data_IF_521484781700
#
_entry.id   IF_521484781700
#
_cell.length_a   1.000
_cell.length_b   1.000
_cell.length_c   1.000
_cell.angle_alpha   90.00
_cell.angle_beta   90.00
_cell.angle_gamma   90.00
#
_symmetry.space_group_name_H-M   'P 1'
#
loop_
_entity.id
_entity.type
_entity.pdbx_description
1 polymer ?
#
# COMPACT_ATOMS: atom_id res chain seq x y z
N UNK A 1 -6.95 26.82 21.27
CA UNK A 1 -6.08 27.79 21.06
C UNK A 1 -4.76 27.03 20.81
N UNK A 2 -4.20 26.32 19.91
CA UNK A 2 -4.31 26.81 17.91
C UNK A 2 -4.97 25.81 17.32
N UNK A 3 -5.48 26.66 16.56
CA UNK A 3 -6.06 25.67 15.31
C UNK A 3 -5.41 26.23 14.21
N UNK A 4 -4.05 26.14 14.19
CA UNK A 4 -3.20 26.60 13.01
C UNK A 4 -3.47 25.07 11.99
N UNK A 5 -4.33 25.04 11.12
CA UNK A 5 -4.73 23.92 9.97
C UNK A 5 -3.39 23.56 9.40
N UNK A 6 -2.40 22.92 9.25
CA UNK A 6 -1.58 22.24 8.35
C UNK A 6 -1.55 22.34 6.64
N UNK A 7 -1.71 22.96 6.10
CA UNK A 7 -1.81 23.29 4.69
C UNK A 7 -0.47 22.64 4.61
N UNK A 8 0.20 21.38 4.22
CA UNK A 8 1.62 21.13 4.18
C UNK A 8 1.18 21.51 2.80
N UNK A 9 1.70 22.55 1.90
CA UNK A 9 2.14 22.76 0.60
C UNK A 9 3.25 22.75 0.56
N UNK A 10 4.50 21.50 0.86
CA UNK A 10 5.97 21.35 0.82
C UNK A 10 6.62 20.25 1.41
N UNK A 11 8.16 20.14 1.48
CA UNK A 11 8.42 19.48 2.02
C UNK A 11 9.41 19.87 2.75
N UNK A 12 9.30 19.65 4.11
CA UNK A 12 10.59 20.27 4.86
C UNK A 12 11.77 19.09 5.16
N UNK A 13 12.76 19.33 5.26
CA UNK A 13 14.21 19.03 5.20
C UNK A 13 15.11 19.36 6.81
N UNK A 14 14.70 19.07 7.80
CA UNK A 14 15.95 19.47 8.81
C UNK A 14 17.16 18.79 9.03
N UNK A 15 18.02 19.33 8.86
CA UNK A 15 19.71 19.19 9.20
C UNK A 15 20.14 19.62 10.34
N UNK A 16 20.10 18.80 11.61
CA UNK A 16 20.95 19.57 12.69
C UNK A 16 21.92 18.94 12.54
N UNK A 17 22.64 20.10 12.70
CA UNK A 17 24.24 20.40 13.14
C UNK A 17 24.85 19.22 13.87
N UNK A 18 26.14 18.52 14.00
CA UNK A 18 26.96 18.04 14.53
C UNK A 18 26.99 18.29 16.35
N UNK A 19 28.04 18.17 17.05
CA UNK A 19 28.52 18.45 18.07
C UNK A 19 28.80 19.61 18.51
N UNK A 20 28.57 20.68 17.35
CA UNK A 20 29.14 21.94 17.70
C UNK A 20 27.75 22.63 17.95
N UNK A 21 27.78 23.52 19.08
CA UNK A 21 26.85 24.12 19.89
C UNK A 21 27.06 25.50 18.68
N UNK A 22 25.73 26.54 18.78
CA UNK A 22 25.91 27.50 18.47
C UNK A 22 26.39 28.61 19.40
N UNK A 23 27.17 29.69 18.62
CA UNK A 23 27.70 30.72 18.90
C UNK A 23 26.99 31.55 20.17
N UNK A 24 25.71 31.97 19.63
CA UNK A 24 24.94 33.13 20.19
C UNK A 24 24.32 32.16 21.38
N UNK A 25 24.31 30.64 21.19
CA UNK A 25 22.93 30.15 22.12
C UNK A 25 23.86 29.03 22.61
N UNK A 26 24.89 28.22 23.48
CA UNK A 26 25.38 27.16 24.05
C UNK A 26 24.03 26.15 24.34
N UNK A 27 23.14 26.24 24.73
CA UNK A 27 21.84 25.19 24.58
C UNK A 27 21.32 25.00 23.30
N UNK A 28 21.41 25.54 22.10
CA UNK A 28 21.60 25.52 20.60
C UNK A 28 22.03 24.74 19.83
N UNK A 29 22.10 23.67 19.01
CA UNK A 29 22.84 23.08 18.00
C UNK A 29 22.47 24.13 16.57
N UNK A 30 23.56 24.54 16.00
CA UNK A 30 23.03 24.73 14.00
C UNK A 30 21.97 24.29 14.05
N UNK A 31 21.02 24.41 12.91
CA UNK A 31 19.78 23.98 12.52
C UNK A 31 19.74 24.25 10.94
N UNK A 32 19.89 23.82 9.93
CA UNK A 32 19.76 24.13 8.56
C UNK A 32 18.04 23.30 8.12
N UNK A 33 17.34 24.73 7.62
CA UNK A 33 15.94 24.16 7.60
C UNK A 33 15.70 24.18 6.10
N UNK A 34 16.01 23.27 5.37
CA UNK A 34 15.10 22.87 3.41
C UNK A 34 13.93 23.31 3.96
N UNK A 35 12.93 24.31 3.08
CA UNK A 35 11.79 24.24 2.61
C UNK A 35 11.21 24.72 1.46
N UNK A 36 11.10 23.36 0.88
CA UNK A 36 10.54 23.05 -0.51
C UNK A 36 8.91 23.20 -0.61
N UNK A 37 8.41 24.31 -1.36
CA UNK A 37 6.90 24.80 -1.63
C UNK A 37 6.63 24.42 -2.91
N UNK A 38 5.27 23.83 -2.86
CA UNK A 38 4.77 23.40 -4.07
C UNK A 38 4.66 24.98 -4.62
N UNK A 39 5.00 24.60 -6.25
CA UNK A 39 4.69 25.50 -7.22
C UNK A 39 4.29 24.85 -8.70
N UNK A 40 3.42 24.88 -9.32
CA UNK A 40 3.00 23.68 -10.12
C UNK A 40 3.35 24.04 -11.46
N UNK A 41 3.89 25.98 -11.70
CA UNK A 41 4.65 26.55 -12.69
C UNK A 41 6.18 26.36 -12.88
N UNK A 42 6.70 25.83 -11.28
CA UNK A 42 8.02 25.76 -11.92
C UNK A 42 8.32 24.12 -11.95
N UNK A 43 9.43 24.03 -13.27
CA UNK A 43 9.60 22.70 -13.97
C UNK A 43 11.02 22.53 -13.42
N UNK A 44 11.79 23.11 -12.51
CA UNK A 44 13.13 23.29 -11.83
C UNK A 44 12.94 23.58 -10.57
N UNK A 45 13.89 23.23 -9.30
CA UNK A 45 14.09 23.99 -8.11
C UNK A 45 14.26 24.95 -8.13
N UNK A 46 13.81 26.28 -7.63
CA UNK A 46 14.07 27.55 -7.58
C UNK A 46 13.97 28.06 -6.51
N UNK A 47 15.17 28.61 -6.00
CA UNK A 47 15.55 29.32 -4.62
C UNK A 47 14.40 30.80 -4.65
N UNK A 48 13.40 30.81 -3.78
CA UNK A 48 13.16 31.51 -3.45
C UNK A 48 13.68 33.29 -2.32
N UNK A 49 14.34 32.19 -1.19
CA UNK A 49 15.09 33.29 -0.29
C UNK A 49 15.51 32.22 1.19
N UNK A 50 16.63 33.09 1.45
CA UNK A 50 16.85 32.26 2.99
C UNK A 50 16.50 33.35 4.16
N UNK A 51 15.99 32.61 4.98
CA UNK A 51 15.84 33.35 6.62
C UNK A 51 16.72 32.77 7.50
N UNK A 52 17.84 33.89 7.71
CA UNK A 52 18.95 33.30 8.47
C UNK A 52 18.73 33.88 9.97
N UNK A 53 18.62 33.14 10.67
CA UNK A 53 18.58 33.31 12.30
C UNK A 53 19.73 32.43 13.06
N UNK A 54 20.38 33.16 13.84
CA UNK A 54 21.40 33.44 14.18
C UNK A 54 21.98 31.69 14.56
N UNK A 55 21.44 30.44 14.88
CA UNK A 55 21.49 29.54 15.08
C UNK A 55 20.75 28.35 13.64
N UNK A 56 19.55 29.24 13.14
CA UNK A 56 19.03 28.48 12.13
C UNK A 56 19.03 29.13 10.76
N UNK A 57 19.40 28.71 9.63
CA UNK A 57 19.24 28.90 8.45
C UNK A 57 18.11 28.24 8.03
N UNK A 58 17.39 29.06 7.35
CA UNK A 58 15.93 28.10 6.33
C UNK A 58 16.22 29.33 5.57
N UNK A 59 16.52 27.65 4.30
CA UNK A 59 16.32 27.91 2.87
C UNK A 59 15.06 27.66 2.09
N UNK A 60 14.29 28.60 1.60
CA UNK A 60 13.42 28.46 0.74
C UNK A 60 13.23 27.96 -0.48
N UNK A 61 12.65 26.83 -1.08
CA UNK A 61 13.12 26.72 -2.70
C UNK A 61 11.26 26.51 -3.34
N UNK A 62 10.89 26.61 -4.37
CA UNK A 62 9.93 26.10 -5.06
C UNK A 62 9.93 25.08 -5.96
N UNK A 63 9.88 23.85 -5.79
CA UNK A 63 9.35 23.17 -7.36
C UNK A 63 8.02 22.19 -7.23
N UNK A 64 8.31 22.15 -8.73
CA UNK A 64 6.86 20.88 -9.08
C UNK A 64 6.69 19.70 -8.17
N UNK A 65 8.10 19.04 -8.23
CA UNK A 65 7.88 18.32 -7.54
C UNK A 65 7.81 18.21 -6.19
N UNK A 66 8.14 18.95 -5.35
CA UNK A 66 7.14 19.10 -4.39
C UNK A 66 5.71 19.46 -3.94
N UNK A 67 5.09 19.47 -5.39
CA UNK A 67 3.90 19.18 -5.17
C UNK A 67 3.20 18.01 -4.94
N UNK A 68 2.26 17.87 -4.20
CA UNK A 68 1.51 16.63 -3.96
C UNK A 68 1.36 15.89 -5.25
N UNK A 69 1.66 15.14 -5.73
CA UNK A 69 1.29 14.33 -6.82
C UNK A 69 -0.11 13.22 -6.15
N UNK A 70 -0.87 13.49 -5.13
CA UNK A 70 -1.89 12.72 -4.96
C UNK A 70 -2.65 13.45 -3.61
N UNK A 71 -3.95 14.19 -3.49
CA UNK A 71 -4.80 14.19 -2.80
C UNK A 71 -5.14 13.09 -1.65
N UNK A 72 -4.22 11.83 -1.96
CA UNK A 72 -4.76 10.78 -1.21
C UNK A 72 -3.46 11.79 0.38
N UNK A 73 -3.14 12.42 0.32
CA UNK A 73 -2.96 12.94 1.66
C UNK A 73 -4.15 12.99 2.55
N UNK A 74 -5.52 13.36 2.21
CA UNK A 74 -6.38 13.22 3.30
C UNK A 74 -6.68 11.98 3.66
N UNK A 75 -6.45 10.73 2.92
CA UNK A 75 -7.04 9.48 3.06
C UNK A 75 -5.81 8.92 3.66
N UNK A 76 -4.83 8.94 3.60
CA UNK A 76 -3.27 8.82 3.65
C UNK A 76 -2.96 9.43 5.00
N UNK A 77 -3.41 10.71 5.16
CA UNK A 77 -3.31 11.15 7.05
C UNK A 77 -4.38 10.50 7.72
N UNK A 78 -5.17 10.02 7.58
CA UNK A 78 -6.33 9.41 8.22
C UNK A 78 -6.24 8.23 8.55
N UNK A 79 -5.52 7.19 7.40
CA UNK A 79 -5.04 5.55 7.72
C UNK A 79 -3.53 5.52 8.65
N UNK A 80 -2.72 7.03 8.37
CA UNK A 80 -1.61 7.34 9.31
C UNK A 80 -2.30 7.59 10.63
N UNK A 81 -3.14 8.65 10.96
CA UNK A 81 -3.51 8.84 12.28
C UNK A 81 -4.19 7.62 12.86
N UNK A 82 -5.60 7.27 12.23
CA UNK A 82 -5.91 5.36 12.51
C UNK A 82 -5.13 4.54 12.40
N UNK A 83 -3.49 4.04 12.25
CA UNK A 83 -2.60 2.89 11.52
C UNK A 83 -3.28 1.99 12.84
N UNK A 84 -3.66 2.56 13.78
CA UNK A 84 -3.62 1.33 15.14
C UNK A 84 -5.35 0.77 15.19
N UNK A 85 -6.24 1.34 14.54
CA UNK A 85 -7.17 0.81 13.80
C UNK A 85 -7.37 -0.30 12.75
N UNK A 86 -6.75 0.49 12.31
CA UNK A 86 -6.53 -0.60 10.93
C UNK A 86 -5.87 -1.45 10.94
N UNK A 87 -4.62 -2.02 11.62
CA UNK A 87 -3.72 -3.18 12.10
C UNK A 87 -5.03 -4.12 12.99
N UNK A 88 -5.46 -3.68 13.79
CA UNK A 88 -6.08 -4.74 14.71
C UNK A 88 -7.42 -4.94 13.78
N UNK A 89 -8.13 -4.23 12.85
CA UNK A 89 -9.37 -4.93 12.34
C UNK A 89 -8.63 -5.38 10.83
N UNK A 90 -7.51 -5.88 10.32
CA UNK A 90 -6.65 -6.59 9.72
C UNK A 90 -6.03 -7.61 9.96
N UNK A 91 -5.71 -7.69 11.50
CA UNK A 91 -5.44 -8.80 12.11
C UNK A 91 -6.65 -9.79 12.10
N UNK A 92 -8.00 -9.25 12.85
CA UNK A 92 -9.29 -9.88 13.14
C UNK A 92 -9.61 -10.12 11.74
N UNK A 93 -10.13 -9.40 10.71
CA UNK A 93 -10.45 -9.97 9.24
C UNK A 93 -9.38 -10.50 8.89
N UNK A 94 -8.05 -10.68 9.04
CA UNK A 94 -7.50 -11.79 8.27
C UNK A 94 -7.35 -13.35 8.79
N UNK A 95 -7.56 -13.25 10.01
CA UNK A 95 -7.89 -14.39 10.72
C UNK A 95 -9.22 -15.45 10.37
N UNK A 96 -9.99 -14.35 10.47
CA UNK A 96 -11.61 -14.74 9.74
C UNK A 96 -11.86 -15.28 8.34
N UNK A 97 -11.10 -14.66 7.20
CA UNK A 97 -10.89 -14.72 6.24
C UNK A 97 -9.93 -16.01 5.50
N UNK A 98 -8.68 -15.91 6.91
CA UNK A 98 -7.95 -16.93 6.23
C UNK A 98 -8.53 -18.58 7.03
N UNK A 99 -9.09 -18.77 8.33
CA UNK A 99 -9.54 -19.67 8.43
C UNK A 99 -11.20 -20.17 8.16
N UNK A 100 -12.17 -19.28 7.26
CA UNK A 100 -13.19 -19.16 6.94
C UNK A 100 -13.73 -18.67 5.57
N UNK A 101 -12.77 -18.32 5.34
CA UNK A 101 -12.83 -17.69 3.66
C UNK A 101 -13.24 -18.34 2.45
N UNK A 102 -13.00 -20.06 2.80
CA UNK A 102 -13.79 -21.07 1.72
C UNK A 102 -15.13 -21.02 2.03
N UNK A 103 -15.50 -20.71 3.18
CA UNK A 103 -16.94 -20.88 3.46
C UNK A 103 -17.75 -19.49 3.01
N UNK A 104 -17.19 -18.70 2.76
CA UNK A 104 -17.78 -16.58 2.87
C UNK A 104 -17.10 -16.04 1.41
N UNK A 105 -17.02 -17.19 0.46
CA UNK A 105 -16.35 -16.68 -0.75
C UNK A 105 -17.32 -15.88 -1.34
N UNK A 106 -18.32 -15.94 -1.59
CA UNK A 106 -19.00 -15.10 -2.33
C UNK A 106 -19.31 -13.60 -1.68
N UNK A 107 -19.32 -13.24 0.00
CA UNK A 107 -19.12 -11.97 0.74
C UNK A 107 -17.43 -11.70 0.65
N UNK A 108 -16.45 -12.32 0.66
CA UNK A 108 -15.27 -12.04 -0.21
C UNK A 108 -14.61 -11.56 -1.21
N UNK A 109 -15.58 -11.98 -2.22
CA UNK A 109 -15.23 -11.54 -3.51
C UNK A 109 -16.38 -10.30 -3.71
N UNK A 110 -17.30 -10.25 -3.16
CA UNK A 110 -18.05 -8.71 -3.06
C UNK A 110 -16.85 -7.95 -2.03
N UNK A 111 -16.82 -8.09 -1.08
CA UNK A 111 -16.04 -7.35 -0.47
C UNK A 111 -14.16 -6.62 -1.12
N UNK A 112 -13.69 -7.79 -1.83
CA UNK A 112 -12.64 -7.55 -2.72
C UNK A 112 -12.52 -6.71 -3.62
N UNK A 113 -13.80 -7.46 -4.26
CA UNK A 113 -13.78 -6.32 -5.60
C UNK A 113 -14.91 -4.82 -5.32
N UNK A 114 -15.58 -5.00 -4.21
CA UNK A 114 -15.90 -3.36 -3.88
C UNK A 114 -14.89 -2.11 -3.64
N UNK A 115 -13.46 -2.80 -2.33
CA UNK A 115 -12.90 -2.07 -2.06
C UNK A 115 -11.95 -1.63 -3.08
N UNK A 116 -11.47 -2.70 -4.11
CA UNK A 116 -10.55 -2.51 -5.47
C UNK A 116 -11.24 -1.72 -6.42
N UNK A 117 -12.38 -1.47 -6.41
CA UNK A 117 -13.16 -0.91 -7.42
C UNK A 117 -13.19 0.74 -6.71
N UNK A 118 -13.24 1.01 -5.42
CA UNK A 118 -13.30 2.17 -4.46
C UNK A 118 -11.62 2.69 -4.94
N UNK A 119 -10.77 1.80 -4.56
CA UNK A 119 -9.34 2.42 -4.20
C UNK A 119 -8.87 2.82 -5.82
N UNK A 120 -9.09 1.68 -7.31
CA UNK A 120 -8.36 1.94 -8.30
C UNK A 120 -9.12 3.18 -8.99
N UNK A 121 -10.74 3.36 -8.81
CA UNK A 121 -11.33 4.38 -9.27
C UNK A 121 -11.41 6.04 -8.80
N UNK A 122 -10.83 5.72 -7.41
CA UNK A 122 -10.55 7.41 -6.60
C UNK A 122 -9.31 7.48 -7.10
N UNK A 123 -8.05 6.83 -7.81
CA UNK A 123 -6.81 6.60 -7.94
C UNK A 123 -7.13 7.27 -9.64
N UNK A 124 -7.78 6.16 -10.49
CA UNK A 124 -7.79 7.19 -11.48
C UNK A 124 -8.63 8.17 -12.14
N UNK A 125 -10.17 8.31 -11.40
CA UNK A 125 -10.29 9.97 -11.00
C UNK A 125 -9.33 10.95 -10.62
N UNK A 126 -8.89 11.26 -9.60
CA UNK A 126 -8.20 11.74 -9.62
C UNK A 126 -6.59 12.07 -10.44
N UNK A 127 -6.40 11.00 -11.04
CA UNK A 127 -5.36 11.14 -12.08
C UNK A 127 -5.50 11.85 -13.07
N UNK A 128 -7.14 11.53 -13.74
CA UNK A 128 -7.15 12.64 -14.31
C UNK A 128 -7.54 13.79 -14.08
N UNK A 129 -8.14 14.04 -13.18
CA UNK A 129 -8.01 15.77 -12.82
C UNK A 129 -6.92 16.28 -12.81
N UNK A 130 -5.47 15.84 -12.52
CA UNK A 130 -4.28 16.16 -12.27
C UNK A 130 -3.69 16.45 -13.77
N UNK A 131 -4.40 15.63 -14.77
CA UNK A 131 -3.58 15.17 -16.23
C UNK A 131 -4.41 17.21 -16.47
N UNK A 132 -5.33 17.32 -16.46
CA UNK A 132 -5.99 18.91 -16.46
C UNK A 132 -6.18 19.78 -15.60
N UNK A 133 -5.18 19.75 -14.38
CA UNK A 133 -4.41 20.56 -13.68
C UNK A 133 -6.07 21.61 -13.21
N UNK A 134 -7.23 20.28 -12.45
CA UNK A 134 -8.02 21.19 -12.20
C UNK A 134 -7.99 21.04 -10.47
N UNK A 135 -8.16 22.50 -10.04
CA UNK A 135 -7.98 21.85 -8.22
C UNK A 135 -9.81 21.41 -8.19
N UNK A 136 -9.66 20.62 -6.85
CA UNK A 136 -10.94 19.88 -6.20
C UNK A 136 -11.29 20.82 -5.20
N UNK A 137 -12.54 21.63 -5.57
CA UNK A 137 -12.86 22.03 -4.07
C UNK A 137 -13.38 20.81 -2.96
N UNK A 138 -12.96 20.76 -1.34
CA UNK A 138 -12.98 19.54 -0.74
C UNK A 138 -14.53 18.89 -0.37
N UNK A 139 -16.08 19.64 -0.73
CA UNK A 139 -17.12 19.25 -0.69
C UNK A 139 -17.07 18.81 -2.17
N UNK A 140 -16.08 18.16 -3.30
CA UNK A 140 -16.00 17.93 -4.24
C UNK A 140 -15.55 16.33 -4.64
N UNK A 141 -14.69 16.71 -3.06
CA UNK A 141 -13.49 15.16 -3.14
C UNK A 141 -14.32 14.54 -1.88
N UNK A 142 -15.60 14.65 -1.21
CA UNK A 142 -16.71 13.78 -0.35
C UNK A 142 -17.34 13.14 -1.35
N UNK A 143 -17.49 14.00 -2.33
CA UNK A 143 -18.61 13.59 -3.31
C UNK A 143 -18.04 12.27 -4.18
N UNK A 144 -16.64 12.50 -4.90
CA UNK A 144 -15.90 11.81 -5.46
C UNK A 144 -16.12 10.37 -4.85
N UNK A 145 -15.73 10.39 -3.77
CA UNK A 145 -15.52 9.64 -2.68
C UNK A 145 -16.54 8.61 -2.33
N UNK A 146 -17.63 9.57 -2.33
CA UNK A 146 -19.26 8.78 -2.24
C UNK A 146 -19.60 7.85 -4.00
N UNK A 147 -19.43 8.31 -4.45
CA UNK A 147 -19.96 7.92 -5.77
C UNK A 147 -18.90 6.81 -6.10
N UNK A 148 -17.66 6.61 -5.74
CA UNK A 148 -16.98 5.48 -6.19
C UNK A 148 -17.34 4.61 -4.92
N UNK A 149 -17.91 5.00 -3.84
CA UNK A 149 -17.98 3.50 -3.15
C UNK A 149 -19.51 2.86 -3.08
N UNK A 150 -20.74 3.68 -3.46
CA UNK A 150 -21.61 3.05 -4.27
C UNK A 150 -21.72 2.41 -5.29
N UNK A 151 -20.55 2.67 -6.49
CA UNK A 151 -20.14 2.00 -7.42
C UNK A 151 -19.42 1.49 -7.48
N UNK A 152 -18.59 0.84 -6.44
CA UNK A 152 -17.75 -0.38 -5.75
C UNK A 152 -18.86 -1.54 -5.20
N UNK A 153 -19.58 -1.06 -4.33
CA UNK A 153 -20.71 -2.04 -3.74
C UNK A 153 -21.89 -2.35 -4.63
N UNK A 154 -21.73 -1.55 -6.27
CA UNK A 154 -22.39 -2.42 -7.11
C UNK A 154 -22.18 -3.20 -7.72
N UNK A 155 -20.76 -2.85 -8.34
CA UNK A 155 -19.69 -3.43 -9.36
C UNK A 155 -19.56 -5.10 -8.52
N UNK A 156 -19.27 -4.61 -6.82
CA UNK A 156 -19.03 -5.69 -6.10
C UNK A 156 -20.51 -7.14 -5.57
N UNK A 157 -21.50 -6.07 -6.28
CA UNK A 157 -22.76 -6.97 -6.35
C UNK A 157 -22.65 -7.85 -7.34
N UNK A 158 -22.00 -7.05 -8.56
CA UNK A 158 -22.81 -8.08 -9.91
C UNK A 158 -21.68 -9.01 -9.87
N UNK A 159 -19.80 -9.05 -9.31
CA UNK A 159 -19.25 -9.69 -9.46
C UNK A 159 -19.61 -11.17 -8.45
N UNK A 160 -19.85 -10.84 -7.48
CA UNK A 160 -20.24 -11.86 -6.65
C UNK A 160 -21.58 -12.93 -7.06
N UNK A 161 -22.28 -12.21 -8.27
CA UNK A 161 -23.34 -13.31 -9.18
C UNK A 161 -22.22 -13.79 -9.90
N UNK A 162 -21.70 -13.48 -10.77
CA UNK A 162 -20.74 -14.01 -11.26
C UNK A 162 -19.71 -14.83 -10.51
N UNK A 163 -19.98 -15.71 -9.66
CA UNK A 163 -18.66 -16.69 -8.75
C UNK A 163 -17.28 -16.79 -9.75
N UNK A 164 -17.59 -17.59 -10.85
CA UNK A 164 -16.28 -18.15 -11.79
C UNK A 164 -15.29 -17.03 -11.79
N UNK A 165 -15.88 -15.78 -12.65
CA UNK A 165 -14.97 -14.86 -12.63
C UNK A 165 -14.68 -14.11 -11.87
N UNK A 166 -15.27 -13.86 -10.51
CA UNK A 166 -14.56 -13.31 -9.02
C UNK A 166 -13.24 -14.35 -8.37
N UNK A 167 -13.56 -15.87 -8.76
CA UNK A 167 -12.88 -16.65 -8.68
C UNK A 167 -11.56 -16.54 -9.35
N UNK A 168 -11.69 -16.17 -10.95
CA UNK A 168 -10.38 -16.16 -11.45
C UNK A 168 -9.73 -14.65 -11.19
N UNK A 169 -10.53 -13.58 -10.89
CA UNK A 169 -9.91 -12.21 -10.63
C UNK A 169 -8.94 -12.15 -9.61
N UNK A 170 -9.69 -12.74 -7.91
CA UNK A 170 -9.08 -13.11 -6.88
C UNK A 170 -7.26 -13.92 -7.09
N UNK A 171 -7.90 -14.86 -8.02
CA UNK A 171 -6.62 -15.86 -8.57
C UNK A 171 -5.93 -15.07 -8.67
N UNK A 172 -6.12 -14.25 -9.90
CA UNK A 172 -5.21 -13.43 -10.64
C UNK A 172 -4.20 -12.53 -9.87
N UNK A 173 -5.39 -11.94 -8.43
CA UNK A 173 -4.28 -10.89 -8.20
C UNK A 173 -3.37 -11.47 -7.03
N UNK A 174 -3.62 -12.64 -6.83
CA UNK A 174 -3.09 -13.81 -5.72
C UNK A 174 -1.64 -14.59 -6.51
N UNK A 175 -2.07 -14.65 -8.07
CA UNK A 175 -0.38 -14.39 -9.23
C UNK A 175 0.13 -13.42 -9.29
N UNK A 176 -0.38 -12.44 -8.94
CA UNK A 176 0.28 -10.96 -9.28
C UNK A 176 1.36 -10.79 -7.77
N UNK A 177 0.77 -11.27 -6.86
CA UNK A 177 1.44 -11.32 -5.60
C UNK A 177 2.47 -11.96 -5.73
N UNK A 178 2.42 -13.30 -6.07
CA UNK A 178 3.35 -14.40 -6.13
C UNK A 178 4.56 -14.03 -7.25
N UNK A 179 4.23 -14.11 -8.35
CA UNK A 179 5.11 -12.70 -9.39
C UNK A 179 5.92 -11.81 -8.84
N UNK A 180 5.05 -11.03 -7.77
CA UNK A 180 6.06 -9.47 -7.05
C UNK A 180 7.05 -10.26 -5.78
N UNK A 181 6.09 -11.72 -5.36
CA UNK A 181 7.74 -12.13 -4.65
C UNK A 181 8.78 -12.98 -5.43
N UNK A 182 8.24 -13.83 -6.23
CA UNK A 182 9.45 -14.13 -7.02
C UNK A 182 10.42 -13.06 -7.62
N UNK A 183 9.97 -11.85 -8.10
CA UNK A 183 10.74 -10.74 -8.60
C UNK A 183 12.02 -10.69 -7.94
N UNK A 184 11.13 -10.02 -6.44
CA UNK A 184 12.23 -9.53 -5.09
C UNK A 184 12.89 -10.64 -4.88
N UNK A 185 13.05 -12.03 -4.73
CA UNK A 185 13.97 -13.45 -4.25
C UNK A 185 14.56 -13.58 -5.92
N UNK A 186 14.27 -12.75 -6.95
CA UNK A 186 15.02 -13.17 -8.12
C UNK A 186 16.18 -12.12 -8.52
N UNK A 187 16.01 -11.06 -7.78
CA UNK A 187 16.41 -9.65 -7.83
C UNK A 187 16.18 -9.09 -9.09
N UNK A 188 15.22 -9.70 -10.13
CA UNK A 188 15.20 -9.09 -11.76
C UNK A 188 15.28 -7.51 -11.51
N UNK A 189 15.98 -7.07 -12.15
CA UNK A 189 16.42 -5.56 -12.69
C UNK A 189 16.05 -5.33 -13.87
N UNK A 190 15.78 -6.09 -14.71
CA UNK A 190 15.27 -5.95 -16.23
C UNK A 190 13.96 -5.77 -16.15
N UNK A 191 13.31 -4.44 -16.50
CA UNK A 191 11.66 -4.06 -16.03
C UNK A 191 11.03 -4.48 -17.44
N UNK A 192 10.99 -4.93 -18.67
CA UNK A 192 10.21 -5.81 -19.31
C UNK A 192 9.99 -7.33 -18.58
N UNK A 193 11.43 -8.07 -17.91
CA UNK A 193 11.16 -9.67 -17.64
C UNK A 193 10.32 -8.96 -16.06
N UNK A 194 10.50 -8.10 -15.26
CA UNK A 194 9.57 -7.94 -14.33
C UNK A 194 8.37 -8.26 -14.66
N UNK A 195 7.99 -7.34 -15.41
CA UNK A 195 6.42 -7.10 -15.05
C UNK A 195 6.13 -8.17 -15.99
N UNK A 196 6.85 -9.41 -17.19
CA UNK A 196 6.59 -10.58 -17.43
C UNK A 196 6.21 -11.77 -16.87
N UNK A 197 6.73 -11.66 -15.68
CA UNK A 197 6.92 -12.34 -14.33
C UNK A 197 5.70 -12.31 -13.86
N UNK A 198 5.31 -11.32 -13.70
CA UNK A 198 4.22 -10.91 -12.86
C UNK A 198 3.14 -11.19 -13.68
N UNK A 199 2.48 -10.93 -14.60
CA UNK A 199 1.67 -10.74 -15.87
C UNK A 199 1.84 -12.54 -16.35
N UNK A 200 2.85 -13.03 -16.06
CA UNK A 200 3.15 -14.99 -16.32
C UNK A 200 2.14 -15.22 -15.21
N UNK A 201 2.51 -15.35 -14.19
CA UNK A 201 2.06 -15.95 -12.58
C UNK A 201 0.76 -15.41 -12.98
N UNK A 202 0.13 -13.88 -12.87
CA UNK A 202 -1.23 -13.84 -13.04
C UNK A 202 -2.15 -14.65 -13.50
N UNK A 203 -1.92 -14.87 -14.65
CA UNK A 203 -2.68 -15.84 -16.08
C UNK A 203 -2.66 -17.01 -15.62
N UNK A 204 -1.53 -17.75 -15.53
CA UNK A 204 -0.97 -18.96 -15.31
C UNK A 204 -2.70 -19.56 -13.67
N UNK A 205 -2.07 -18.66 -12.90
CA UNK A 205 -2.90 -19.12 -11.54
C UNK A 205 -4.62 -18.62 -11.73
N UNK A 206 -5.05 -17.50 -12.64
CA UNK A 206 -6.17 -17.74 -13.35
C UNK A 206 -7.12 -18.88 -13.79
N UNK A 207 -6.30 -19.05 -14.71
CA UNK A 207 -6.44 -20.45 -15.43
C UNK A 207 -6.76 -21.61 -14.47
N UNK A 208 -5.32 -21.68 -13.66
CA UNK A 208 -5.70 -23.17 -12.79
C UNK A 208 -6.68 -22.78 -11.81
N UNK A 209 -7.33 -21.80 -11.58
CA UNK A 209 -8.95 -21.35 -10.87
C UNK A 209 -10.07 -22.17 -11.56
N UNK A 210 -10.09 -22.04 -12.86
CA UNK A 210 -10.92 -22.56 -13.57
C UNK A 210 -11.22 -24.20 -13.06
N UNK A 211 -9.86 -24.70 -13.51
CA UNK A 211 -9.70 -25.91 -13.00
C UNK A 211 -9.85 -26.42 -11.87
N UNK A 212 -9.12 -25.97 -10.96
CA UNK A 212 -9.04 -26.20 -9.69
C UNK A 212 -10.16 -25.15 -8.23
N UNK A 213 -10.84 -25.10 -8.75
CA UNK A 213 -11.59 -24.30 -7.80
C UNK A 213 -11.53 -24.22 -6.60
N UNK A 214 -11.51 -25.43 -5.96
CA UNK A 214 -11.72 -25.43 -4.62
C UNK A 214 -10.30 -25.82 -3.87
N UNK A 215 -9.43 -25.94 -4.61
CA UNK A 215 -7.80 -25.64 -4.20
C UNK A 215 -7.40 -24.34 -4.78
N UNK A 216 -8.02 -23.70 -5.59
CA UNK A 216 -7.04 -22.21 -5.53
C UNK A 216 -7.85 -21.29 -4.88
N UNK A 217 -9.11 -21.81 -4.12
CA UNK A 217 -10.33 -20.67 -3.31
C UNK A 217 -9.22 -21.06 -1.83
N UNK A 218 -9.48 -22.17 -1.68
CA UNK A 218 -8.50 -22.97 -0.36
C UNK A 218 -6.89 -22.09 0.08
N UNK A 219 -6.30 -22.00 -0.92
CA UNK A 219 -4.72 -21.21 -1.26
C UNK A 219 -4.91 -19.98 -1.14
N UNK A 220 -6.07 -18.96 -1.77
CA UNK A 220 -6.21 -17.59 -1.76
C UNK A 220 -6.27 -16.64 -0.86
N UNK A 221 -7.86 -17.81 -0.10
CA UNK A 221 -7.94 -17.04 1.02
C UNK A 221 -7.14 -17.40 2.14
N UNK A 222 -6.60 -18.31 2.42
CA UNK A 222 -5.41 -19.10 2.60
C UNK A 222 -4.69 -17.55 3.51
N UNK A 223 -3.86 -17.51 1.85
CA UNK A 223 -2.69 -16.72 1.80
C UNK A 223 -3.25 -15.05 2.14
N UNK A 224 -4.27 -14.72 1.39
CA UNK A 224 -4.78 -13.27 1.82
C UNK A 224 -4.49 -12.66 3.28
N UNK A 225 -5.69 -14.03 4.19
CA UNK A 225 -5.73 -13.92 4.94
C UNK A 225 -3.88 -13.86 6.01
N UNK A 226 -3.33 -14.54 6.21
CA UNK A 226 -2.52 -14.72 6.24
C UNK A 226 -1.52 -13.21 6.01
N UNK A 227 -1.42 -12.93 5.23
CA UNK A 227 -1.06 -11.51 4.93
C UNK A 227 -1.70 -10.47 5.09
N UNK A 228 -2.59 -10.19 5.36
CA UNK A 228 -3.28 -9.40 5.98
C UNK A 228 -3.09 -9.37 7.51
N UNK A 229 -3.29 -10.37 8.35
CA UNK A 229 -2.48 -10.79 9.82
C UNK A 229 -1.03 -10.05 9.82
N UNK A 230 -0.02 -10.52 9.61
CA UNK A 230 1.11 -9.98 8.76
C UNK A 230 1.43 -8.68 8.77
N UNK A 231 0.50 -8.09 7.72
CA UNK A 231 0.30 -7.05 7.77
C UNK A 231 0.00 -6.08 8.45
N UNK A 232 -1.27 -6.07 9.40
CA UNK A 232 -1.66 -6.23 10.06
C UNK A 232 -0.76 -5.55 11.53
N UNK A 233 -0.12 -6.79 11.92
CA UNK A 233 0.92 -6.22 12.81
C UNK A 233 2.04 -6.05 12.52
N UNK A 234 2.19 -5.52 11.37
CA UNK A 234 3.40 -4.70 10.47
C UNK A 234 2.94 -3.33 11.16
N UNK A 235 1.90 -2.81 10.85
CA UNK A 235 1.82 -1.24 11.09
C UNK A 235 1.75 -1.55 13.23
N UNK A 236 1.94 -2.21 13.67
CA UNK A 236 2.35 -2.03 15.01
C UNK A 236 4.00 -1.89 15.19
N UNK A 237 4.31 -2.95 14.93
CA UNK A 237 5.96 -3.34 14.92
C UNK A 237 6.82 -2.61 13.80
N UNK A 238 6.69 -1.65 12.78
CA UNK A 238 7.28 -0.99 12.19
C UNK A 238 7.62 -2.66 10.78
N UNK A 239 8.83 -1.85 9.92
CA UNK A 239 9.77 -2.19 9.52
C UNK A 239 9.24 -3.31 7.88
N UNK A 240 8.30 -2.52 7.86
CA UNK A 240 7.66 -3.57 6.71
C UNK A 240 7.55 -3.00 5.39
N UNK A 241 8.67 -3.34 4.29
CA UNK A 241 8.67 -2.81 2.84
C UNK A 241 7.77 -2.95 2.27
N UNK A 242 7.31 -1.77 1.71
CA UNK A 242 6.29 -2.64 0.68
C UNK A 242 6.95 -2.39 -0.60
N UNK A 243 6.38 -3.81 -1.60
CA UNK A 243 7.04 -4.34 -2.39
C UNK A 243 7.28 -3.66 -3.72
N UNK A 244 6.37 -2.68 -3.82
CA UNK A 244 7.35 -1.41 -4.69
C UNK A 244 8.12 -0.41 -4.20
N UNK A 245 8.37 0.22 -2.62
CA UNK A 245 8.99 0.60 -2.37
C UNK A 245 10.77 -0.16 -2.60
N UNK A 246 10.69 -1.26 -2.34
CA UNK A 246 11.68 -2.58 -2.56
C UNK A 246 12.29 -2.57 -4.18
N UNK A 247 11.30 -2.36 -5.10
CA UNK A 247 12.06 -2.92 -6.23
C UNK A 247 12.35 -1.32 -6.67
N UNK A 248 11.70 -0.12 -6.41
CA UNK A 248 12.73 1.43 -6.58
C UNK A 248 14.16 0.99 -5.91
N UNK A 249 13.69 0.66 -4.53
CA UNK A 249 14.99 0.66 -3.87
C UNK A 249 16.57 -0.74 -4.48
N UNK A 250 15.96 -1.32 -5.33
CA UNK A 250 16.69 -2.25 -5.95
C UNK A 250 16.93 -1.95 -7.20
N UNK A 251 16.78 -1.30 -8.38
CA UNK A 251 16.52 -0.25 -8.95
C UNK A 251 17.51 0.58 -9.01
N UNK A 252 17.15 1.54 -7.74
CA UNK A 252 18.69 2.57 -7.31
C UNK A 252 20.02 2.30 -6.98
N UNK A 253 20.24 0.84 -7.24
CA UNK A 253 21.26 0.46 -6.78
C UNK A 253 21.67 0.55 -5.11
N UNK A 254 20.46 1.28 -4.38
CA UNK A 254 20.61 1.34 -2.93
C UNK A 254 20.86 -0.20 -1.97
N UNK A 255 20.67 -1.04 -2.72
CA UNK A 255 20.89 -2.38 -1.74
C UNK A 255 21.33 -3.53 -2.46
N UNK A 256 22.60 -3.92 -1.54
CA UNK A 256 23.18 -5.03 -1.98
C UNK A 256 22.91 -6.27 -1.44
N UNK A 257 22.61 -7.42 -1.29
CA UNK A 257 22.17 -8.46 -0.91
C UNK A 257 22.64 -8.32 0.44
N UNK A 258 23.76 -8.12 1.05
CA UNK A 258 24.30 -8.01 2.55
C UNK A 258 23.80 -7.03 3.48
N UNK A 259 23.04 -5.82 2.53
CA UNK A 259 22.36 -4.93 3.79
C UNK A 259 20.55 -5.40 3.83
N UNK A 260 20.27 -6.25 2.97
CA UNK A 260 18.57 -6.91 3.01
C UNK A 260 17.74 -6.47 4.81
N UNK A 261 17.40 -6.16 4.75
CA UNK A 261 16.44 -6.12 6.39
C UNK A 261 16.18 -7.43 6.75
N UNK A 262 16.69 -8.22 7.31
CA UNK A 262 16.09 -9.78 7.82
C UNK A 262 14.93 -9.50 8.19
N UNK A 263 14.21 -8.68 8.74
CA UNK A 263 12.83 -8.40 9.23
C UNK A 263 12.20 -8.82 8.46
N UNK A 264 12.72 -8.42 6.83
CA UNK A 264 11.75 -8.58 5.49
C UNK A 264 11.35 -10.30 5.74
N UNK A 265 12.65 -11.30 5.76
CA UNK A 265 12.38 -12.83 5.94
C UNK A 265 11.78 -12.90 7.02
N UNK A 266 11.94 -12.39 8.18
CA UNK A 266 10.91 -12.97 9.01
C UNK A 266 9.39 -12.54 9.25
N UNK A 267 9.01 -11.67 8.59
CA UNK A 267 7.53 -11.31 8.00
C UNK A 267 7.39 -12.43 6.87
N UNK A 268 8.21 -12.57 5.79
CA UNK A 268 7.57 -13.60 4.29
C UNK A 268 7.44 -14.93 5.53
N UNK A 269 8.67 -15.70 6.27
CA UNK A 269 8.65 -16.86 6.82
C UNK A 269 6.95 -16.93 7.78
N UNK A 270 6.18 -15.66 8.70
CA UNK A 270 5.65 -15.87 9.00
C UNK A 270 3.94 -15.38 8.27
N UNK A 271 3.76 -15.27 6.89
CA UNK A 271 3.03 -15.50 6.04
C UNK A 271 2.87 -16.89 5.79
N UNK A 272 3.92 -17.40 5.35
CA UNK A 272 4.15 -18.54 4.63
C UNK A 272 3.32 -19.70 6.26
N UNK A 273 4.06 -19.55 7.20
CA UNK A 273 4.01 -20.51 8.42
C UNK A 273 2.05 -20.20 8.09
N UNK A 274 2.10 -19.27 8.65
CA UNK A 274 0.26 -18.87 8.79
C UNK A 274 -0.71 -19.61 7.36
N UNK A 275 0.01 -19.35 6.16
CA UNK A 275 -0.73 -19.75 5.36
C UNK A 275 -0.86 -21.43 5.13
N UNK A 276 0.67 -22.04 5.59
CA UNK A 276 0.28 -23.07 5.55
C UNK A 276 -0.71 -23.62 6.72
N UNK A 277 -1.13 -23.14 7.93
CA UNK A 277 -1.65 -23.97 9.19
C UNK A 277 -3.14 -23.67 8.74
N UNK A 278 -3.43 -22.16 7.66
CA UNK A 278 -4.98 -22.10 7.68
C UNK A 278 -5.27 -22.68 6.43
N UNK A 279 -4.09 -23.00 5.75
CA UNK A 279 -4.65 -24.62 4.20
C UNK A 279 -4.58 -25.97 4.94
N UNK A 280 -4.26 -25.86 6.10
CA UNK A 280 -4.26 -27.49 6.63
C UNK A 280 -5.75 -27.22 7.70
N UNK A 281 -6.27 -26.52 7.95
CA UNK A 281 -7.25 -26.07 9.00
C UNK A 281 -8.62 -26.19 7.83
N UNK A 282 -8.58 -25.22 6.87
CA UNK A 282 -9.49 -25.27 5.89
C UNK A 282 -9.74 -26.73 4.75
N UNK A 283 -8.87 -26.93 5.24
CA UNK A 283 -8.80 -28.67 4.30
C UNK A 283 -9.15 -29.83 5.04
N UNK A 284 -8.69 -29.84 6.51
CA UNK A 284 -9.44 -30.76 7.59
C UNK A 284 -11.30 -31.05 7.71
N UNK A 285 -11.47 -29.25 7.76
CA UNK A 285 -12.71 -28.90 7.69
C UNK A 285 -13.51 -29.44 6.52
N UNK A 286 -13.09 -29.17 5.31
CA UNK A 286 -13.52 -29.51 4.64
C UNK A 286 -13.82 -30.94 4.08
N UNK A 287 -12.94 -31.99 4.44
CA UNK A 287 -13.21 -33.52 4.48
C UNK A 287 -14.06 -33.85 5.25
N UNK A 288 -14.41 -33.12 6.69
CA UNK A 288 -15.26 -33.91 7.59
C UNK A 288 -16.96 -33.31 7.18
N UNK A 289 -17.07 -32.56 6.10
CA UNK A 289 -18.50 -32.11 5.97
C UNK A 289 -19.01 -33.55 4.97
N UNK A 290 -17.91 -33.54 3.64
CA UNK A 290 -18.36 -34.48 2.94
C UNK A 290 -18.64 -36.10 3.41
N UNK A 291 -18.01 -36.61 4.45
CA UNK A 291 -18.15 -37.84 5.66
C UNK A 291 -19.53 -37.62 6.18
N UNK A 292 -20.53 -36.27 6.23
CA UNK A 292 -21.94 -36.75 6.62
C UNK A 292 -23.04 -36.61 5.44
N UNK A 293 -22.69 -36.84 4.26
CA UNK A 293 -23.27 -36.51 3.03
C UNK A 293 -23.28 -38.13 2.72
#
# INVERSE_FOLDING_TARGET
MDSDSRKVNGVTLNYVGGNEECEADTSQKYELKVQITCNPDQSTLKYINSEDDTCSVQLNYESKDSCPLFSLNQLAIFLNEYYYLWGAGLIIAGIFVGFFGNHLINGVIFLITATAVFALGTVGIYGILDSFNVETPEWANWVILGAMAILGLIVGYVVKKLRKIGIAIIAAWGGVMLGLALNGVFLVENEPVYYSIIVGCAIIVAVLAFKMEKVVIILVTSFTGAYSVVRGISLYAGGFPSLTQLHQEIKSGAMDWDEFPKTYYAYAGGILVLTLICVLYQRAHNKKKKGHH
#
